data_IF_448058462602
#
_entry.id   IF_448058462602
#
_cell.length_a   1.000
_cell.length_b   1.000
_cell.length_c   1.000
_cell.angle_alpha   90.00
_cell.angle_beta   90.00
_cell.angle_gamma   90.00
#
_symmetry.space_group_name_H-M   'P 1'
#
loop_
_entity.id
_entity.type
_entity.pdbx_description
1 polymer ?
#
# COMPACT_ATOMS: atom_id res chain seq x y z
N UNK A 1 -28.58 5.35 30.87
CA UNK A 1 -28.34 5.26 29.64
C UNK A 1 -28.49 6.46 29.14
N UNK A 2 -27.21 6.17 28.35
CA UNK A 2 -26.46 6.33 27.18
C UNK A 2 -26.10 7.17 26.50
N UNK A 3 -24.77 7.60 25.95
CA UNK A 3 -23.84 7.09 25.57
C UNK A 3 -23.84 7.85 24.05
N UNK A 4 -23.22 8.41 23.17
CA UNK A 4 -21.51 8.87 23.04
C UNK A 4 -21.50 9.67 21.85
N UNK A 5 -20.48 10.50 21.60
CA UNK A 5 -20.15 11.21 20.61
C UNK A 5 -19.38 10.86 19.27
N UNK A 6 -19.56 11.09 18.19
CA UNK A 6 -18.71 10.79 17.27
C UNK A 6 -17.35 11.82 16.96
N UNK A 7 -16.23 11.56 16.88
CA UNK A 7 -15.11 12.69 16.38
C UNK A 7 -15.12 12.43 14.82
N UNK A 8 -14.98 13.38 13.89
CA UNK A 8 -14.63 13.79 12.40
C UNK A 8 -13.60 14.63 12.45
N UNK A 9 -12.47 14.40 12.13
CA UNK A 9 -11.47 14.76 11.96
C UNK A 9 -11.35 16.63 11.20
N UNK A 10 -10.30 17.41 12.14
CA UNK A 10 -9.79 18.80 11.49
C UNK A 10 -8.76 19.05 10.58
N UNK A 11 -8.69 18.95 9.80
CA UNK A 11 -7.49 18.94 8.88
C UNK A 11 -6.64 20.57 9.34
N UNK A 12 -5.89 20.24 10.38
CA UNK A 12 -5.70 21.46 10.24
C UNK A 12 -3.78 21.92 9.70
N UNK A 13 -3.73 23.10 9.63
CA UNK A 13 -2.97 23.52 7.90
C UNK A 13 -1.95 24.32 8.74
N UNK A 14 -0.65 23.72 8.97
CA UNK A 14 0.51 24.29 9.57
C UNK A 14 1.18 25.33 8.85
N UNK A 15 0.60 26.60 9.02
CA UNK A 15 1.41 28.09 8.68
C UNK A 15 2.43 28.38 9.46
N UNK A 16 3.57 28.09 8.66
CA UNK A 16 4.66 28.61 9.96
C UNK A 16 4.62 30.08 9.84
N UNK A 17 4.40 30.79 10.91
CA UNK A 17 4.09 31.62 11.65
C UNK A 17 5.74 32.71 11.93
N UNK A 18 5.96 33.19 11.14
CA UNK A 18 7.78 33.78 11.32
C UNK A 18 8.05 34.75 12.35
N UNK A 19 7.42 34.29 13.88
CA UNK A 19 7.24 35.03 14.78
C UNK A 19 8.22 34.29 15.98
N UNK A 20 9.55 34.30 15.66
CA UNK A 20 10.03 33.92 17.28
C UNK A 20 12.03 34.75 16.90
N UNK A 21 11.98 35.81 17.63
CA UNK A 21 13.41 36.25 17.40
C UNK A 21 14.61 35.00 18.27
N UNK A 22 15.35 34.85 16.86
CA UNK A 22 16.49 34.06 17.77
C UNK A 22 17.13 34.53 18.46
N UNK A 23 17.34 34.36 19.75
CA UNK A 23 18.06 35.07 21.08
C UNK A 23 19.37 33.87 20.61
N UNK A 24 20.18 34.56 20.13
CA UNK A 24 21.46 34.23 19.87
C UNK A 24 22.29 34.38 20.90
N UNK A 25 22.29 33.21 22.45
CA UNK A 25 23.19 33.77 23.80
C UNK A 25 24.35 32.69 23.55
N UNK A 26 25.06 34.14 23.31
CA UNK A 26 26.82 34.28 23.25
C UNK A 26 27.40 33.34 24.57
N UNK A 27 27.47 32.36 24.49
CA UNK A 27 27.97 31.67 25.99
C UNK A 27 29.89 31.77 25.39
N UNK A 28 30.40 33.44 25.84
CA UNK A 28 31.74 33.48 26.45
C UNK A 28 32.27 32.12 27.80
N UNK A 29 32.98 31.42 27.51
CA UNK A 29 32.84 30.24 28.75
C UNK A 29 34.55 30.99 29.24
N UNK A 30 34.52 31.90 30.14
CA UNK A 30 35.36 32.27 31.16
C UNK A 30 35.47 31.67 32.16
N UNK A 31 36.80 31.33 31.94
CA UNK A 31 37.52 30.50 33.06
C UNK A 31 37.87 31.45 34.14
N UNK A 32 37.95 31.87 35.15
CA UNK A 32 38.31 32.42 36.29
C UNK A 32 39.67 31.98 37.01
N UNK A 33 40.46 32.77 36.88
CA UNK A 33 40.81 32.86 38.32
C UNK A 33 41.49 34.66 38.84
N UNK A 34 40.82 34.56 39.47
CA UNK A 34 42.12 35.72 40.74
C UNK A 34 42.14 37.33 39.97
N UNK A 35 41.31 37.89 40.59
CA UNK A 35 41.34 39.62 41.28
C UNK A 35 42.41 40.53 40.26
N UNK A 36 41.72 41.54 39.89
CA UNK A 36 41.95 42.80 39.76
C UNK A 36 41.04 43.67 38.59
N UNK A 37 40.14 45.05 38.94
CA UNK A 37 39.54 45.14 38.26
C UNK A 37 40.13 46.06 36.87
N UNK A 38 40.77 45.59 36.05
CA UNK A 38 41.58 45.88 35.15
C UNK A 38 40.43 46.18 33.96
N UNK A 39 39.50 47.09 34.38
CA UNK A 39 38.57 47.70 33.17
C UNK A 39 39.39 47.76 31.61
N UNK A 40 39.26 46.70 30.64
CA UNK A 40 39.36 46.07 29.43
C UNK A 40 38.88 47.70 28.65
N UNK A 41 39.70 48.60 28.78
CA UNK A 41 39.35 49.56 27.87
C UNK A 41 39.10 48.83 26.43
N UNK A 42 37.90 48.47 25.99
CA UNK A 42 37.74 48.15 24.08
C UNK A 42 37.98 50.08 23.56
N UNK A 43 39.10 49.75 22.82
CA UNK A 43 39.64 51.12 22.10
C UNK A 43 38.48 52.21 21.17
N UNK A 44 38.22 53.06 21.28
CA UNK A 44 37.03 54.27 21.19
C UNK A 44 36.80 53.65 19.18
N UNK A 45 38.09 53.45 19.06
CA UNK A 45 38.66 53.20 17.37
C UNK A 45 37.97 51.86 17.09
N UNK A 46 37.59 50.95 18.16
CA UNK A 46 37.33 49.82 17.87
C UNK A 46 36.08 49.86 17.96
N UNK A 47 35.01 50.29 19.35
CA UNK A 47 33.84 50.60 19.26
C UNK A 47 33.15 51.71 18.55
N UNK A 48 34.13 52.26 17.69
CA UNK A 48 33.60 53.00 16.55
C UNK A 48 33.35 52.52 15.31
N UNK A 49 34.28 51.29 15.04
CA UNK A 49 34.36 50.31 14.15
C UNK A 49 32.90 49.42 14.17
N UNK A 50 32.72 49.39 15.15
CA UNK A 50 31.49 47.96 15.66
C UNK A 50 30.39 49.35 14.77
N UNK A 51 30.09 50.36 15.93
CA UNK A 51 29.08 51.11 15.76
C UNK A 51 28.95 51.54 14.09
N UNK A 52 29.92 52.04 13.46
CA UNK A 52 29.73 52.10 11.62
C UNK A 52 29.46 50.35 11.49
N UNK A 53 30.12 49.14 11.78
CA UNK A 53 29.40 48.07 10.90
C UNK A 53 28.11 47.46 11.52
N UNK A 54 27.09 48.00 12.44
CA UNK A 54 26.10 48.33 12.60
C UNK A 54 25.11 49.02 12.20
N UNK A 55 25.89 50.19 11.61
CA UNK A 55 24.88 50.53 10.86
C UNK A 55 24.86 50.78 8.89
N UNK A 56 26.11 49.53 8.50
CA UNK A 56 26.07 48.98 7.52
C UNK A 56 26.04 47.52 7.71
N UNK A 57 24.57 47.19 7.47
CA UNK A 57 24.49 45.72 7.26
C UNK A 57 24.87 44.66 6.14
N UNK A 58 26.23 45.08 5.36
CA UNK A 58 26.86 44.32 4.92
C UNK A 58 27.92 43.83 5.14
N UNK A 59 28.40 42.44 5.21
CA UNK A 59 29.62 41.95 5.49
C UNK A 59 30.53 42.47 4.16
N UNK A 60 32.05 42.71 4.80
CA UNK A 60 32.39 42.77 3.81
C UNK A 60 32.92 41.53 2.14
N UNK A 61 33.34 41.79 1.34
CA UNK A 61 32.98 40.95 0.79
C UNK A 61 34.22 39.60 0.78
N UNK A 62 34.87 39.94 0.96
CA UNK A 62 36.16 39.17 1.78
C UNK A 62 35.74 38.22 3.04
N UNK A 63 35.10 38.68 3.44
CA UNK A 63 34.09 38.14 5.23
C UNK A 63 33.35 37.13 4.63
N UNK A 64 32.61 37.51 3.58
CA UNK A 64 31.29 36.52 2.94
C UNK A 64 31.93 35.30 1.89
N UNK A 65 32.90 35.60 1.24
CA UNK A 65 33.77 34.76 0.56
C UNK A 65 34.31 33.30 1.71
N UNK A 66 34.79 33.68 2.82
CA UNK A 66 35.64 32.92 3.79
C UNK A 66 34.29 32.36 4.57
N UNK A 67 33.16 32.79 5.11
CA UNK A 67 32.32 32.32 5.45
C UNK A 67 32.05 31.43 4.87
N UNK A 68 31.27 31.56 3.88
CA UNK A 68 30.25 30.74 2.30
C UNK A 68 31.41 29.36 2.35
N UNK A 69 33.06 29.65 2.33
CA UNK A 69 33.79 28.71 1.76
C UNK A 69 33.74 27.46 3.06
N UNK A 70 33.70 28.22 4.39
CA UNK A 70 33.40 27.46 5.56
C UNK A 70 31.69 26.75 5.89
N UNK A 71 31.00 27.39 5.20
CA UNK A 71 29.83 26.84 5.28
C UNK A 71 29.42 25.88 4.14
N UNK A 72 30.21 25.71 2.75
CA UNK A 72 30.36 24.83 1.91
C UNK A 72 30.69 23.82 2.13
N UNK A 73 31.95 24.25 3.63
CA UNK A 73 33.22 22.73 3.55
C UNK A 73 32.03 22.20 4.76
N UNK A 74 31.25 22.92 5.55
CA UNK A 74 30.48 22.01 6.84
C UNK A 74 29.42 21.45 5.73
N UNK A 75 28.42 22.42 4.51
CA UNK A 75 27.64 20.94 4.37
C UNK A 75 28.46 20.00 3.76
N UNK A 76 29.46 20.22 3.33
CA UNK A 76 30.25 18.71 2.32
C UNK A 76 30.10 17.43 3.48
N UNK A 77 30.77 18.07 4.49
CA UNK A 77 31.30 17.24 5.82
C UNK A 77 30.17 16.54 6.40
N UNK A 78 28.66 17.64 6.40
CA UNK A 78 27.36 17.19 6.76
C UNK A 78 26.85 15.58 5.73
N UNK A 79 26.63 16.26 3.84
CA UNK A 79 26.68 15.09 3.01
C UNK A 79 27.52 14.23 3.24
N UNK A 80 28.41 14.01 3.34
CA UNK A 80 29.22 12.53 3.60
C UNK A 80 28.48 12.19 4.75
N UNK A 81 28.59 12.43 6.22
CA UNK A 81 28.19 11.86 7.17
C UNK A 81 26.57 11.18 6.57
N UNK A 82 25.46 12.13 5.99
CA UNK A 82 24.16 11.35 6.05
C UNK A 82 24.29 10.26 4.95
N UNK A 83 25.49 10.22 3.53
CA UNK A 83 25.25 9.05 2.62
C UNK A 83 25.68 7.87 3.62
N UNK A 84 26.96 8.01 4.72
CA UNK A 84 27.07 6.67 5.48
C UNK A 84 25.69 6.56 6.31
N UNK A 85 25.11 7.33 6.76
CA UNK A 85 24.05 6.80 7.40
C UNK A 85 23.02 5.95 6.73
N UNK A 86 22.62 6.37 5.42
CA UNK A 86 21.79 6.20 4.53
C UNK A 86 22.17 4.55 3.72
N UNK A 87 23.64 4.64 3.89
CA UNK A 87 24.20 3.46 3.24
C UNK A 87 23.92 2.26 4.52
N UNK A 88 24.04 2.80 5.67
CA UNK A 88 23.83 2.12 6.95
C UNK A 88 22.40 1.39 6.88
N UNK A 89 21.25 2.26 6.93
CA UNK A 89 19.86 1.99 7.25
C UNK A 89 19.78 1.45 5.92
N UNK A 90 20.57 1.40 4.89
CA UNK A 90 19.54 0.43 3.61
C UNK A 90 20.59 -1.41 4.02
N UNK A 91 21.49 -1.05 4.58
CA UNK A 91 21.95 -2.72 4.46
C UNK A 91 21.10 -3.35 5.79
N UNK A 92 20.78 -2.39 6.95
CA UNK A 92 19.80 -2.78 8.30
C UNK A 92 18.31 -3.85 7.10
N UNK A 93 17.89 -2.81 6.40
CA UNK A 93 16.32 -2.70 5.69
C UNK A 93 16.94 -4.11 5.18
N UNK A 94 17.69 -4.73 4.11
CA UNK A 94 18.12 -5.74 3.36
C UNK A 94 18.54 -7.04 4.06
N UNK A 95 19.27 -6.56 5.17
CA UNK A 95 19.31 -8.32 6.37
C UNK A 95 17.82 -7.94 7.03
N UNK A 96 17.02 -7.07 7.35
CA UNK A 96 15.91 -7.08 7.85
C UNK A 96 14.95 -7.88 7.22
N UNK A 97 14.73 -7.53 5.64
CA UNK A 97 13.97 -8.04 4.31
C UNK A 97 14.52 -9.82 4.25
N UNK A 98 15.80 -9.81 4.23
CA UNK A 98 16.46 -10.84 4.42
C UNK A 98 16.00 -12.32 4.87
N UNK A 99 16.59 -11.56 6.23
CA UNK A 99 15.80 -12.58 7.51
C UNK A 99 13.83 -12.70 7.60
N UNK A 100 13.03 -11.23 7.33
CA UNK A 100 11.94 -11.72 7.15
C UNK A 100 11.25 -12.87 6.17
N UNK A 101 12.05 -12.62 5.19
CA UNK A 101 11.84 -13.45 3.67
C UNK A 101 11.89 -14.98 4.63
N UNK A 102 13.05 -14.90 5.06
CA UNK A 102 13.62 -16.83 5.75
C UNK A 102 12.56 -16.57 6.58
N UNK A 103 12.07 -15.91 7.29
CA UNK A 103 11.42 -16.17 8.65
C UNK A 103 9.84 -16.87 8.15
N UNK A 104 9.76 -16.25 6.91
CA UNK A 104 8.12 -16.54 6.36
C UNK A 104 8.03 -17.46 5.40
N UNK A 105 9.38 -18.08 4.84
CA UNK A 105 9.47 -19.44 4.22
C UNK A 105 9.28 -20.48 5.01
N UNK A 106 10.17 -20.29 6.15
CA UNK A 106 10.12 -21.21 7.65
C UNK A 106 8.51 -21.41 7.80
N UNK A 107 8.20 -19.79 8.68
CA UNK A 107 6.69 -19.88 8.85
C UNK A 107 5.46 -20.95 7.77
N UNK A 108 5.49 -20.28 6.32
CA UNK A 108 4.69 -21.02 5.84
C UNK A 108 5.16 -22.33 5.61
N UNK A 109 6.35 -23.21 6.08
CA UNK A 109 6.32 -24.69 6.49
C UNK A 109 5.91 -25.27 7.03
N UNK A 110 5.39 -24.03 8.27
CA UNK A 110 5.09 -24.80 9.60
C UNK A 110 3.52 -24.51 10.21
N UNK A 111 2.67 -23.26 9.77
CA UNK A 111 1.14 -23.12 10.31
C UNK A 111 0.36 -22.71 8.76
N UNK A 112 0.03 -24.11 8.76
CA UNK A 112 -1.75 -24.47 8.20
C UNK A 112 -2.71 -23.86 8.86
N UNK A 113 -2.96 -22.53 8.82
CA UNK A 113 -4.60 -21.98 8.91
C UNK A 113 -4.69 -20.47 9.07
N UNK A 114 -5.45 -20.12 8.36
CA UNK A 114 -6.80 -19.36 8.59
C UNK A 114 -6.03 -17.81 8.68
N UNK A 115 -6.53 -16.57 7.28
CA UNK A 115 -7.18 -15.32 7.53
C UNK A 115 -6.54 -14.70 7.44
N UNK A 116 -6.97 -14.11 5.81
CA UNK A 116 -7.21 -12.56 5.58
C UNK A 116 -5.70 -11.82 5.61
N UNK A 117 -5.24 -11.29 4.25
CA UNK A 117 -4.23 -10.13 3.83
C UNK A 117 -3.34 -11.04 3.60
N UNK A 118 -2.89 -12.30 2.85
CA UNK A 118 -1.57 -12.85 2.69
C UNK A 118 -1.16 -12.48 1.15
N UNK A 119 -0.67 -10.95 1.79
CA UNK A 119 0.34 -10.89 0.32
C UNK A 119 1.14 -11.89 -0.12
N UNK A 120 0.10 -12.61 -0.91
CA UNK A 120 1.17 -14.16 -1.59
C UNK A 120 2.22 -13.85 -2.99
N UNK A 121 3.00 -14.38 -2.61
CA UNK A 121 4.17 -14.08 -3.62
C UNK A 121 3.53 -14.60 -4.98
N UNK A 122 3.73 -14.06 -5.98
CA UNK A 122 3.67 -13.83 -7.38
C UNK A 122 3.79 -16.00 -7.83
N UNK A 123 4.13 -16.55 -6.97
CA UNK A 123 4.09 -17.92 -7.15
C UNK A 123 3.26 -18.56 -6.72
N UNK A 124 2.77 -18.07 -5.36
CA UNK A 124 1.46 -19.05 -4.69
C UNK A 124 -0.05 -18.77 -5.36
N UNK A 125 0.16 -17.00 -5.50
CA UNK A 125 -1.00 -16.40 -6.94
C UNK A 125 -1.59 -17.38 -7.82
N UNK A 126 -0.37 -17.54 -8.60
CA UNK A 126 -0.01 -18.69 -9.78
C UNK A 126 -0.52 -20.18 -9.39
N UNK A 127 -0.16 -20.56 -8.20
CA UNK A 127 -0.84 -21.77 -7.76
C UNK A 127 -1.90 -21.69 -7.80
N UNK A 128 -2.79 -20.92 -6.93
CA UNK A 128 -4.27 -20.26 -6.14
C UNK A 128 -4.75 -20.37 -7.89
N UNK A 129 -4.71 -19.28 -8.79
CA UNK A 129 -5.04 -19.51 -9.84
C UNK A 129 -5.80 -20.62 -11.04
N UNK A 130 -4.46 -21.37 -10.67
CA UNK A 130 -4.23 -23.23 -11.19
C UNK A 130 -5.45 -23.77 -10.61
N UNK A 131 -5.50 -23.66 -9.21
CA UNK A 131 -6.21 -24.33 -8.50
C UNK A 131 -7.81 -24.29 -8.90
N UNK A 132 -8.34 -22.85 -9.26
CA UNK A 132 -9.33 -22.23 -9.38
C UNK A 132 -9.55 -22.66 -10.85
N UNK A 133 -8.77 -22.23 -11.92
CA UNK A 133 -8.91 -22.67 -13.14
C UNK A 133 -9.26 -24.18 -13.37
N UNK A 134 -8.88 -25.16 -12.24
CA UNK A 134 -9.19 -26.70 -12.51
C UNK A 134 -10.66 -27.14 -12.36
N UNK A 135 -10.88 -26.45 -10.65
CA UNK A 135 -11.81 -26.18 -10.29
C UNK A 135 -13.45 -25.39 -11.09
N UNK A 136 -13.27 -24.66 -11.52
CA UNK A 136 -13.88 -24.38 -12.75
C UNK A 136 -14.32 -24.94 -13.62
N UNK A 137 -13.15 -25.51 -14.44
CA UNK A 137 -13.12 -26.96 -15.14
C UNK A 137 -13.54 -28.43 -15.10
N UNK A 138 -13.32 -28.31 -14.19
CA UNK A 138 -13.97 -29.42 -13.21
C UNK A 138 -16.04 -29.48 -13.04
N UNK A 139 -15.97 -28.07 -12.50
CA UNK A 139 -17.07 -27.77 -12.45
C UNK A 139 -18.46 -27.73 -13.84
N UNK A 140 -17.77 -26.85 -15.18
CA UNK A 140 -18.39 -27.06 -16.18
C UNK A 140 -18.45 -28.16 -16.61
N UNK A 141 -17.38 -28.79 -16.60
CA UNK A 141 -17.13 -30.31 -17.21
C UNK A 141 -18.43 -31.60 -16.47
N UNK A 142 -19.03 -30.90 -15.46
CA UNK A 142 -19.86 -31.90 -14.29
C UNK A 142 -21.39 -31.07 -14.87
N UNK A 143 -20.91 -29.75 -15.18
CA UNK A 143 -22.66 -28.89 -15.81
C UNK A 143 -22.69 -29.10 -16.84
N UNK A 144 -21.90 -29.71 -17.97
CA UNK A 144 -21.92 -29.53 -18.93
C UNK A 144 -23.55 -30.52 -19.31
N UNK A 145 -23.84 -29.63 -20.38
CA UNK A 145 -25.18 -30.44 -20.74
C UNK A 145 -24.50 -31.77 -21.41
N UNK A 146 -23.90 -32.59 -22.30
CA UNK A 146 -23.11 -33.59 -22.58
C UNK A 146 -24.01 -34.61 -21.68
N UNK A 147 -24.20 -34.54 -20.16
CA UNK A 147 -24.52 -35.34 -19.34
C UNK A 147 -26.49 -36.49 -20.12
N UNK A 148 -26.98 -35.24 -20.52
CA UNK A 148 -28.52 -35.51 -20.97
C UNK A 148 -28.55 -35.49 -22.44
N UNK A 149 -27.81 -35.68 -23.20
CA UNK A 149 -27.96 -35.59 -24.99
C UNK A 149 -29.59 -35.80 -25.22
N UNK A 150 -30.43 -36.21 -24.78
CA UNK A 150 -31.64 -36.81 -24.96
C UNK A 150 -32.74 -34.98 -24.77
N UNK A 151 -32.38 -34.41 -23.55
CA UNK A 151 -32.60 -32.83 -23.39
C UNK A 151 -32.20 -31.97 -24.28
N UNK A 152 -30.93 -31.85 -25.11
CA UNK A 152 -30.60 -31.13 -26.24
C UNK A 152 -31.27 -31.44 -27.44
N UNK A 153 -31.50 -32.94 -27.59
CA UNK A 153 -31.66 -33.35 -28.72
C UNK A 153 -33.68 -32.54 -28.89
N UNK A 154 -34.39 -32.50 -27.95
CA UNK A 154 -35.55 -32.48 -27.73
C UNK A 154 -35.69 -31.25 -27.75
N UNK A 155 -34.64 -30.42 -26.82
CA UNK A 155 -34.81 -28.93 -27.16
C UNK A 155 -34.61 -28.37 -28.49
N UNK A 156 -33.47 -28.73 -28.91
CA UNK A 156 -33.11 -28.12 -30.57
C UNK A 156 -34.57 -28.72 -31.56
N UNK A 157 -35.16 -29.76 -31.16
CA UNK A 157 -36.23 -30.00 -32.06
C UNK A 157 -37.96 -28.87 -31.29
N UNK A 158 -37.64 -28.70 -30.89
CA UNK A 158 -38.85 -27.74 -29.98
C UNK A 158 -38.12 -26.21 -30.91
N UNK A 159 -36.83 -25.89 -30.84
CA UNK A 159 -36.41 -24.70 -31.42
C UNK A 159 -36.58 -24.85 -33.04
N UNK A 160 -36.74 -25.95 -33.51
CA UNK A 160 -36.52 -26.16 -35.23
C UNK A 160 -37.57 -26.11 -35.24
N UNK A 161 -38.65 -26.65 -34.81
CA UNK A 161 -40.31 -26.35 -35.14
C UNK A 161 -40.85 -24.94 -34.61
N UNK A 162 -40.65 -24.28 -34.07
CA UNK A 162 -40.82 -23.00 -33.71
C UNK A 162 -40.62 -21.99 -34.70
N UNK A 163 -39.57 -22.43 -35.57
CA UNK A 163 -38.63 -21.52 -36.22
C UNK A 163 -39.37 -21.90 -38.19
N UNK A 164 -39.83 -22.94 -38.11
CA UNK A 164 -40.49 -23.35 -39.24
C UNK A 164 -41.97 -23.02 -39.62
N UNK A 165 -42.68 -22.97 -38.15
CA UNK A 165 -44.14 -22.81 -37.95
C UNK A 165 -44.36 -21.42 -37.33
N UNK A 166 -43.93 -20.25 -38.04
CA UNK A 166 -43.65 -18.93 -37.48
C UNK A 166 -45.17 -18.65 -36.64
N UNK A 167 -46.16 -18.64 -37.54
CA UNK A 167 -47.73 -18.01 -37.64
C UNK A 167 -48.66 -19.34 -36.78
N UNK A 168 -47.63 -20.70 -37.15
CA UNK A 168 -48.43 -21.82 -36.30
C UNK A 168 -48.43 -22.25 -35.34
N UNK A 169 -47.60 -21.55 -34.08
CA UNK A 169 -46.75 -21.98 -32.91
C UNK A 169 -47.46 -23.54 -32.31
N UNK A 170 -48.96 -23.38 -32.43
CA UNK A 170 -49.55 -24.75 -31.50
C UNK A 170 -49.53 -26.21 -32.10
N UNK A 171 -48.95 -25.67 -33.37
CA UNK A 171 -48.40 -27.41 -34.31
C UNK A 171 -47.28 -28.17 -33.95
N UNK A 172 -46.70 -27.34 -32.69
CA UNK A 172 -45.47 -27.62 -32.31
C UNK A 172 -45.46 -28.25 -30.61
N UNK A 173 -46.63 -28.75 -30.54
CA UNK A 173 -47.07 -29.18 -29.08
C UNK A 173 -46.77 -30.35 -28.71
N UNK A 174 -46.20 -31.27 -29.91
CA UNK A 174 -45.87 -32.74 -29.64
C UNK A 174 -44.23 -32.52 -29.05
N UNK A 175 -43.32 -31.36 -29.64
CA UNK A 175 -41.98 -31.52 -30.01
C UNK A 175 -41.66 -30.78 -28.03
N UNK A 176 -42.88 -29.90 -27.33
CA UNK A 176 -42.90 -29.57 -26.50
C UNK A 176 -43.06 -30.41 -25.61
N UNK A 177 -44.10 -31.29 -25.99
CA UNK A 177 -44.27 -32.30 -25.01
C UNK A 177 -42.78 -33.38 -24.73
N UNK A 178 -42.56 -33.69 -25.58
CA UNK A 178 -41.27 -34.79 -25.46
C UNK A 178 -40.17 -33.86 -25.24
N UNK A 179 -40.16 -33.22 -24.77
CA UNK A 179 -38.86 -32.02 -24.12
C UNK A 179 -39.28 -31.92 -22.84
N UNK A 180 -40.45 -31.46 -22.55
CA UNK A 180 -40.95 -31.77 -20.85
C UNK A 180 -40.71 -33.16 -20.37
N UNK A 181 -41.29 -33.99 -20.77
CA UNK A 181 -40.89 -35.55 -20.61
C UNK A 181 -39.81 -35.67 -20.41
N UNK A 182 -38.42 -35.23 -21.32
CA UNK A 182 -37.25 -35.66 -20.76
C UNK A 182 -36.78 -34.56 -19.55
N UNK A 183 -37.01 -33.63 -19.55
CA UNK A 183 -36.89 -32.51 -18.85
C UNK A 183 -37.21 -33.13 -17.08
N UNK A 184 -38.38 -33.41 -17.19
CA UNK A 184 -38.80 -34.25 -15.71
C UNK A 184 -37.84 -35.76 -15.08
N UNK A 185 -37.88 -36.43 -16.51
CA UNK A 185 -36.56 -37.32 -16.24
C UNK A 185 -34.89 -36.82 -15.75
N UNK A 186 -34.42 -35.78 -15.88
CA UNK A 186 -33.80 -35.14 -15.80
C UNK A 186 -33.58 -34.70 -13.65
N UNK A 187 -34.68 -34.10 -14.23
CA UNK A 187 -35.47 -33.34 -12.70
C UNK A 187 -35.33 -34.41 -11.23
N UNK A 188 -35.76 -35.39 -11.81
CA UNK A 188 -36.08 -36.54 -11.10
C UNK A 188 -34.43 -37.24 -10.48
N UNK A 189 -33.76 -36.76 -11.49
CA UNK A 189 -32.27 -37.69 -10.78
C UNK A 189 -31.29 -36.85 -10.60
N UNK A 190 -31.60 -35.43 -10.99
CA UNK A 190 -31.01 -34.17 -9.75
C UNK A 190 -31.53 -34.31 -8.78
N UNK A 191 -33.22 -34.44 -8.31
CA UNK A 191 -33.76 -34.23 -6.79
C UNK A 191 -33.13 -35.36 -6.38
N UNK A 192 -33.23 -36.70 -6.71
CA UNK A 192 -33.05 -37.26 -6.05
C UNK A 192 -30.77 -37.82 -5.59
N UNK A 193 -30.41 -37.12 -6.61
CA UNK A 193 -28.75 -37.16 -6.05
C UNK A 193 -28.46 -35.50 -4.82
N UNK A 194 -29.21 -34.49 -4.89
CA UNK A 194 -29.34 -33.93 -3.98
C UNK A 194 -29.70 -34.37 -3.12
N UNK A 195 -30.79 -34.94 -2.28
CA UNK A 195 -30.97 -36.05 -1.06
C UNK A 195 -29.65 -37.34 -0.55
N UNK A 196 -29.29 -37.74 -1.43
CA UNK A 196 -28.17 -38.29 -1.31
C UNK A 196 -26.44 -37.92 -1.16
N UNK A 197 -26.55 -36.65 -1.28
CA UNK A 197 -25.16 -35.37 -1.16
C UNK A 197 -25.44 -34.78 0.02
N UNK A 198 -26.43 -34.80 0.70
CA UNK A 198 -27.68 -34.13 2.23
C UNK A 198 -26.90 -34.99 3.51
N UNK A 199 -26.81 -36.65 2.98
CA UNK A 199 -26.25 -37.31 4.59
C UNK A 199 -24.98 -37.66 4.31
#
# INVERSE_FOLDING_TARGET
MGASQSKSSETDEHVFANETPISVRFLVRSSSPSLDPEYTQLSPNIVNQLSDRLESSETSSERQSSLDAHIRSRIQSEIEILKQEEDRIRQEIELTLEKENLDREKGASQDGSGGTGRILSSVELRGDLEEIRSKVDRYQSRKNLSEFPEVKSTAEAVVLCYRTHPSTPLDCWNEVAQFKNSVARVEQVATHTLELVSF
#
